data_IF_003648998829
#
_entry.id   IF_003648998829
#
_cell.length_a   1.000
_cell.length_b   1.000
_cell.length_c   1.000
_cell.angle_alpha   90.00
_cell.angle_beta   90.00
_cell.angle_gamma   90.00
#
_symmetry.space_group_name_H-M   'P 1'
#
loop_
_entity.id
_entity.type
_entity.pdbx_description
1 polymer ?
#
# COMPACT_ATOMS: atom_id res chain seq x y z
N UNK A 1 -1.92 -6.22 3.19
CA UNK A 1 -0.43 -6.61 4.57
C UNK A 1 -0.33 -5.80 5.57
N UNK A 2 -0.98 -4.59 6.21
CA UNK A 2 -1.70 -4.23 7.21
C UNK A 2 -3.11 -3.97 7.59
N UNK A 3 -3.50 -4.30 8.01
CA UNK A 3 -4.97 -4.84 7.65
C UNK A 3 -6.18 -4.10 8.99
N UNK A 4 -5.67 -3.98 10.58
CA UNK A 4 -6.80 -3.19 10.79
C UNK A 4 -7.09 -1.72 10.91
N UNK A 5 -8.00 -1.30 11.18
CA UNK A 5 -8.85 -2.30 11.90
C UNK A 5 -10.12 -2.94 11.08
N UNK A 6 -10.12 -2.69 9.75
CA UNK A 6 -10.58 -3.50 9.51
C UNK A 6 -11.26 -3.13 7.73
N UNK A 7 -11.68 -1.52 7.94
CA UNK A 7 -12.42 -0.85 7.15
C UNK A 7 -12.37 -0.86 5.24
N UNK A 8 -10.61 -0.86 4.82
CA UNK A 8 -10.36 -1.60 3.94
C UNK A 8 -10.23 -3.44 3.45
N UNK A 9 -10.05 -3.49 4.41
CA UNK A 9 -10.59 -4.98 4.22
C UNK A 9 -12.31 -5.39 4.10
N UNK A 10 -12.75 -4.89 4.67
CA UNK A 10 -14.57 -5.07 4.56
C UNK A 10 -14.93 -4.29 3.09
N UNK A 11 -14.41 -3.79 2.55
CA UNK A 11 -14.67 -3.02 1.03
C UNK A 11 -14.63 -4.27 0.12
N UNK A 12 -13.17 -4.37 0.31
CA UNK A 12 -12.69 -5.61 -0.17
C UNK A 12 -13.21 -7.09 -0.07
N UNK A 13 -13.86 -7.50 0.99
CA UNK A 13 -14.14 -9.12 1.22
C UNK A 13 -15.19 -9.20 0.19
N UNK A 14 -15.91 -8.13 -0.43
CA UNK A 14 -17.34 -8.19 -1.69
C UNK A 14 -16.71 -7.99 -3.27
N UNK A 15 -15.62 -7.80 -3.07
CA UNK A 15 -15.29 -7.25 -4.27
C UNK A 15 -13.96 -8.89 -4.66
N UNK A 16 -13.62 -9.77 -3.72
CA UNK A 16 -12.80 -10.45 -4.42
C UNK A 16 -12.98 -12.15 -3.71
N UNK A 17 -12.44 -13.04 -4.76
CA UNK A 17 -13.04 -14.45 -4.25
C UNK A 17 -12.24 -15.15 -2.97
N UNK A 18 -10.86 -14.30 -2.91
CA UNK A 18 -9.93 -14.80 -1.90
C UNK A 18 -9.66 -13.56 -1.26
N UNK A 19 -9.26 -13.17 0.09
CA UNK A 19 -8.68 -12.46 0.58
C UNK A 19 -7.64 -13.04 2.01
N UNK A 20 -6.65 -12.24 1.80
CA UNK A 20 -5.88 -12.36 2.95
C UNK A 20 -5.73 -11.05 3.92
N UNK A 21 -6.14 -11.42 4.80
CA UNK A 21 -6.10 -9.74 5.69
C UNK A 21 -5.03 -10.05 7.20
N UNK A 22 -3.53 -9.19 6.75
CA UNK A 22 -2.52 -9.42 7.82
C UNK A 22 -2.58 -8.39 8.60
N UNK A 23 -2.36 -8.92 9.59
CA UNK A 23 -2.31 -7.60 10.70
C UNK A 23 -1.29 -8.35 12.07
N UNK A 24 0.03 -7.71 12.08
CA UNK A 24 0.97 -8.38 13.02
C UNK A 24 0.86 -7.67 14.47
N UNK A 25 -0.20 -7.21 14.78
CA UNK A 25 -0.37 -6.64 16.00
C UNK A 25 -1.20 -7.10 16.61
N UNK A 26 -1.22 -8.21 17.95
CA UNK A 26 -2.74 -8.92 17.91
C UNK A 26 -3.77 -8.66 18.80
N UNK A 27 -3.51 -6.71 19.22
CA UNK A 27 -4.66 -6.33 19.70
C UNK A 27 -5.12 -5.48 18.51
N UNK A 28 -4.90 -5.13 17.96
CA UNK A 28 -5.36 -4.57 16.61
C UNK A 28 -5.85 -5.88 15.83
N UNK A 29 -5.46 -6.91 15.51
CA UNK A 29 -5.73 -8.24 15.15
C UNK A 29 -7.10 -8.53 15.62
N UNK A 30 -7.50 -7.92 17.13
CA UNK A 30 -8.66 -8.67 17.77
C UNK A 30 -9.67 -7.56 17.13
N UNK A 31 -9.34 -6.28 16.90
CA UNK A 31 -10.52 -5.38 16.61
C UNK A 31 -10.68 -5.67 14.88
N UNK A 32 -9.75 -6.36 14.06
CA UNK A 32 -10.24 -6.24 12.97
C UNK A 32 -10.73 -7.62 13.08
N UNK A 33 -11.05 -8.88 13.72
CA UNK A 33 -11.62 -9.84 13.25
C UNK A 33 -13.10 -9.65 13.77
N UNK A 34 -12.94 -8.53 15.04
CA UNK A 34 -14.52 -8.06 15.38
C UNK A 34 -15.45 -7.46 14.33
N UNK A 35 -14.68 -6.55 13.76
CA UNK A 35 -15.20 -5.96 12.57
C UNK A 35 -15.44 -6.87 11.31
N UNK A 36 -14.43 -7.39 11.11
CA UNK A 36 -14.85 -8.59 9.66
C UNK A 36 -15.98 -9.80 10.14
N UNK A 37 -16.13 -9.98 11.42
CA UNK A 37 -17.49 -10.99 11.86
C UNK A 37 -18.77 -10.81 11.66
N UNK A 38 -18.82 -9.36 11.32
CA UNK A 38 -20.10 -8.49 11.30
C UNK A 38 -20.30 -9.14 9.27
N UNK A 39 -19.75 -9.86 9.09
CA UNK A 39 -19.72 -9.71 7.42
C UNK A 39 -19.98 -11.19 7.51
N UNK A 40 -20.76 -11.53 7.04
CA UNK A 40 -20.90 -13.46 6.74
C UNK A 40 -20.07 -14.09 5.46
N UNK A 41 -18.79 -13.87 5.36
CA UNK A 41 -17.82 -14.58 4.40
C UNK A 41 -16.82 -16.20 4.50
N UNK A 42 -16.78 -16.20 3.54
CA UNK A 42 -16.13 -17.96 3.86
C UNK A 42 -14.96 -17.89 3.00
N UNK A 43 -14.46 -16.19 2.33
CA UNK A 43 -13.50 -16.04 1.52
C UNK A 43 -12.21 -15.35 2.48
N UNK A 44 -12.51 -15.01 3.87
CA UNK A 44 -11.17 -14.56 4.42
C UNK A 44 -10.49 -14.96 5.14
N UNK A 45 -9.26 -14.99 4.96
CA UNK A 45 -7.97 -15.45 6.01
C UNK A 45 -7.18 -14.63 7.20
N UNK A 46 -7.40 -14.36 7.92
CA UNK A 46 -6.80 -13.66 8.92
C UNK A 46 -5.16 -13.96 9.70
N UNK A 47 -4.31 -13.21 9.27
CA UNK A 47 -2.47 -13.56 9.34
C UNK A 47 -1.65 -12.74 10.45
N UNK A 48 -0.82 -13.03 10.82
CA UNK A 48 -0.37 -12.11 12.36
C UNK A 48 1.43 -12.39 11.66
N UNK A 49 1.67 -12.10 10.43
CA UNK A 49 2.61 -12.33 9.75
C UNK A 49 3.20 -10.60 10.53
N UNK A 50 4.72 -10.69 10.83
CA UNK A 50 5.55 -9.15 10.10
C UNK A 50 5.21 -9.21 8.36
N UNK A 51 4.60 -7.93 8.52
CA UNK A 51 4.94 -7.61 6.81
C UNK A 51 6.05 -7.74 5.74
N UNK A 52 6.74 -7.25 7.00
CA UNK A 52 8.39 -7.13 5.74
C UNK A 52 8.54 -8.91 5.63
N UNK A 53 8.19 -9.95 6.32
CA UNK A 53 8.78 -10.59 6.07
C UNK A 53 7.67 -12.02 5.81
N UNK A 54 6.83 -11.65 5.35
CA UNK A 54 5.59 -12.47 5.19
C UNK A 54 5.46 -13.23 4.18
N UNK A 55 5.33 -14.44 4.29
CA UNK A 55 6.29 -16.00 3.43
C UNK A 55 5.93 -16.35 1.55
N UNK A 56 6.98 -15.63 1.18
CA UNK A 56 7.17 -15.90 -0.65
C UNK A 56 7.10 -17.05 -0.97
N UNK A 57 6.26 -18.56 -0.55
CA UNK A 57 5.61 -19.41 -1.01
C UNK A 57 4.58 -19.01 -1.41
N UNK A 58 3.73 -18.11 -0.94
CA UNK A 58 2.59 -17.52 -1.65
C UNK A 58 2.68 -16.37 -2.54
N UNK A 59 2.00 -16.77 -3.70
CA UNK A 59 2.13 -15.14 -4.58
C UNK A 59 0.52 -14.68 -4.77
N UNK A 60 0.34 -13.69 -4.66
CA UNK A 60 -1.18 -12.27 -4.81
C UNK A 60 -0.77 -11.62 -6.15
N UNK A 61 -1.97 -11.81 -6.62
CA UNK A 61 -2.42 -11.26 -8.24
C UNK A 61 -2.76 -9.48 -7.43
N UNK A 62 -3.53 -9.00 -6.12
CA UNK A 62 -3.55 -7.72 -6.22
C UNK A 62 -3.24 -7.88 -4.77
N UNK A 63 -2.23 -6.56 -4.41
CA UNK A 63 -2.18 -6.60 -2.93
C UNK A 63 -2.72 -5.28 -2.60
N UNK A 64 -2.79 -4.63 -0.96
CA UNK A 64 -2.83 -3.64 -1.11
C UNK A 64 -1.87 -3.48 0.62
N UNK A 65 -0.91 -2.68 0.04
CA UNK A 65 -0.22 -2.13 1.18
C UNK A 65 -0.49 -0.77 1.67
N UNK A 66 -1.80 -0.61 2.85
CA UNK A 66 -1.88 0.78 3.39
C UNK A 66 -0.80 0.66 4.48
N UNK A 67 0.11 1.29 4.54
CA UNK A 67 1.10 1.36 5.37
C UNK A 67 1.12 1.90 6.60
N UNK A 68 1.51 1.85 7.78
CA UNK A 68 1.84 2.80 8.61
C UNK A 68 2.64 3.98 8.55
N UNK A 69 2.23 5.21 8.84
CA UNK A 69 2.58 6.02 8.23
C UNK A 69 2.87 7.30 9.55
N UNK A 70 3.57 8.39 9.37
CA UNK A 70 3.54 9.42 10.54
C UNK A 70 2.28 10.07 10.70
N UNK A 71 0.90 9.77 9.83
CA UNK A 71 -0.43 10.23 10.01
C UNK A 71 -0.57 11.73 9.99
N UNK A 72 0.28 12.81 9.79
CA UNK A 72 0.25 14.46 9.65
C UNK A 72 -0.97 14.23 8.73
N UNK A 73 -1.28 13.79 7.14
CA UNK A 73 -2.35 13.68 6.65
C UNK A 73 -3.85 13.51 7.66
N UNK A 74 -3.71 13.46 8.63
CA UNK A 74 -4.99 13.05 9.63
C UNK A 74 -5.09 14.17 11.22
N UNK A 75 -4.38 15.43 11.04
CA UNK A 75 -3.95 16.03 12.20
C UNK A 75 -5.67 16.56 12.66
N UNK A 76 -6.28 16.63 11.24
CA UNK A 76 -8.13 17.70 11.35
C UNK A 76 -9.04 16.34 12.67
N UNK A 77 -8.44 15.10 12.16
CA UNK A 77 -8.95 14.04 13.36
C UNK A 77 -8.43 13.73 14.58
N UNK A 78 -7.10 13.88 14.66
CA UNK A 78 -6.38 14.06 15.78
C UNK A 78 -5.31 14.62 15.68
N UNK A 79 -5.59 15.87 16.38
CA UNK A 79 -4.45 16.52 16.47
C UNK A 79 -3.04 16.79 17.59
N UNK A 80 -3.00 15.49 18.36
CA UNK A 80 -1.58 15.18 19.33
C UNK A 80 -1.02 14.67 18.46
N UNK A 81 -1.11 14.21 17.05
CA UNK A 81 -0.23 13.96 15.73
C UNK A 81 1.09 15.07 15.64
N UNK A 82 0.89 16.34 15.89
CA UNK A 82 1.46 17.73 15.59
C UNK A 82 2.84 17.34 16.82
N UNK A 83 2.45 17.16 17.88
CA UNK A 83 3.40 17.08 19.21
C UNK A 83 4.37 16.07 19.33
N UNK A 84 3.99 15.02 18.87
CA UNK A 84 4.45 13.71 18.49
C UNK A 84 5.50 13.64 17.04
N UNK A 85 5.25 14.25 16.01
CA UNK A 85 6.00 14.50 15.29
C UNK A 85 7.08 14.83 14.76
N UNK A 86 7.98 13.79 14.60
CA UNK A 86 9.68 14.38 14.31
C UNK A 86 10.41 13.98 12.72
N UNK A 87 11.38 14.85 12.54
CA UNK A 87 12.16 14.18 11.28
C UNK A 87 12.84 12.70 12.04
N UNK A 88 13.31 12.47 12.38
CA UNK A 88 13.91 11.14 13.20
C UNK A 88 13.13 9.76 12.76
N UNK A 89 11.77 10.49 13.23
CA UNK A 89 10.62 9.62 13.64
C UNK A 89 9.86 9.28 11.70
N UNK A 90 10.23 10.47 11.20
CA UNK A 90 9.46 10.21 9.66
C UNK A 90 10.51 8.87 9.02
N UNK A 91 12.23 9.33 9.37
CA UNK A 91 13.18 8.37 8.83
C UNK A 91 12.87 7.22 9.23
N UNK A 92 12.40 6.91 10.76
CA UNK A 92 12.53 5.34 11.06
C UNK A 92 11.21 4.82 9.95
N UNK A 93 9.94 5.86 10.43
CA UNK A 93 8.70 4.85 9.62
C UNK A 93 9.08 4.37 8.12
N UNK A 94 9.67 5.67 7.34
CA UNK A 94 9.97 5.34 6.00
C UNK A 94 10.58 3.88 5.78
N UNK A 95 12.04 3.92 6.40
CA UNK A 95 12.54 2.48 5.83
C UNK A 95 11.94 1.26 6.44
N UNK A 96 10.75 0.98 7.14
CA UNK A 96 9.98 0.21 7.41
C UNK A 96 8.97 0.24 6.65
N UNK A 97 8.17 1.48 5.86
CA UNK A 97 7.31 1.06 4.50
C UNK A 97 8.23 0.62 3.61
N UNK A 98 9.30 1.30 3.06
CA UNK A 98 10.10 0.71 2.37
C UNK A 98 10.32 -0.65 2.21
N UNK A 99 10.81 -1.53 3.43
CA UNK A 99 10.85 -2.72 3.49
C UNK A 99 9.55 -3.80 3.50
N UNK A 100 8.36 -3.37 3.81
CA UNK A 100 6.78 -3.64 3.51
C UNK A 100 6.66 -3.54 2.14
N UNK A 101 6.74 -2.33 1.74
CA UNK A 101 6.99 -2.11 0.11
C UNK A 101 7.54 -3.13 -0.90
N UNK A 102 9.00 -3.34 -0.44
CA UNK A 102 9.96 -4.54 -1.29
C UNK A 102 9.15 -5.97 -1.00
N UNK A 103 8.77 -5.88 -0.13
CA UNK A 103 8.06 -7.23 0.89
C UNK A 103 6.72 -7.37 -0.56
N UNK A 104 6.04 -6.51 -0.48
CA UNK A 104 4.83 -6.67 -1.28
C UNK A 104 4.73 -6.80 -2.44
N UNK A 105 6.14 -5.88 -3.30
CA UNK A 105 6.14 -6.33 -4.57
C UNK A 105 7.14 -7.73 -4.87
N UNK A 106 7.66 -8.08 -4.30
CA UNK A 106 8.17 -9.67 -4.56
C UNK A 106 7.25 -10.70 -4.24
N UNK A 107 5.59 -10.61 -3.34
CA UNK A 107 4.39 -11.18 -3.42
C UNK A 107 3.58 -11.05 -4.32
N UNK A 108 3.90 -10.07 -5.74
CA UNK A 108 3.18 -9.89 -6.53
C UNK A 108 3.11 -11.45 -7.66
N UNK A 109 2.76 -11.74 -8.06
CA UNK A 109 2.45 -12.16 -9.54
C UNK A 109 3.06 -11.58 -10.76
N UNK A 110 3.52 -11.88 -12.46
CA UNK A 110 3.51 -11.28 -12.61
C UNK A 110 2.21 -10.39 -13.63
N UNK A 111 2.40 -9.84 -14.11
CA UNK A 111 1.26 -8.65 -13.85
C UNK A 111 0.43 -8.63 -12.92
N UNK A 112 0.60 -8.36 -11.71
CA UNK A 112 0.10 -8.26 -10.29
C UNK A 112 -0.04 -7.08 -10.00
N UNK A 113 -0.98 -6.47 -9.16
CA UNK A 113 -1.19 -4.94 -8.82
C UNK A 113 -1.08 -4.57 -7.63
N UNK A 114 -0.09 -3.83 -7.03
CA UNK A 114 0.00 -3.45 -5.89
C UNK A 114 -0.05 -2.15 -5.40
N UNK A 115 -0.79 -1.80 -4.39
CA UNK A 115 -1.30 -0.43 -4.22
C UNK A 115 -0.39 -0.39 -3.03
N UNK A 116 0.19 1.17 -3.02
CA UNK A 116 0.59 1.42 -1.56
C UNK A 116 -0.08 2.55 -1.17
N UNK A 117 0.08 2.36 -0.29
CA UNK A 117 -1.08 3.99 0.26
C UNK A 117 -0.66 4.55 1.78
N UNK A 118 -0.61 5.49 2.31
CA UNK A 118 -0.40 6.76 3.61
C UNK A 118 -1.14 7.52 3.37
N UNK A 119 -1.59 7.77 4.96
CA UNK A 119 -2.01 8.90 5.56
C UNK A 119 -1.23 10.16 5.92
N UNK A 120 -0.23 10.45 5.25
CA UNK A 120 1.14 11.55 5.23
C UNK A 120 1.47 12.55 4.25
N UNK A 121 1.72 13.32 4.27
CA UNK A 121 2.21 14.76 3.25
C UNK A 121 3.46 14.42 3.14
N UNK A 122 4.29 14.06 3.73
CA UNK A 122 5.48 13.66 3.78
C UNK A 122 6.25 13.06 2.17
N UNK A 123 6.82 13.79 1.92
CA UNK A 123 8.01 13.29 0.59
C UNK A 123 8.71 12.13 0.61
N UNK A 124 9.49 12.14 2.12
CA UNK A 124 10.15 11.17 3.04
C UNK A 124 9.67 9.66 2.74
N UNK A 125 8.08 9.63 2.97
CA UNK A 125 7.59 8.67 3.47
C UNK A 125 6.33 8.00 1.73
N UNK A 126 6.42 8.83 1.09
CA UNK A 126 5.91 8.54 -0.32
C UNK A 126 6.52 8.61 -1.58
N UNK A 127 7.26 9.55 -1.59
CA UNK A 127 7.69 9.40 -3.22
C UNK A 127 8.95 8.51 -3.17
N UNK A 128 9.94 9.19 -2.10
CA UNK A 128 11.30 8.89 -2.13
C UNK A 128 11.20 7.06 -1.69
N UNK A 129 9.98 6.81 -0.62
CA UNK A 129 10.16 5.45 -0.69
C UNK A 129 9.40 4.55 -1.90
N UNK A 130 8.92 5.03 -2.47
CA UNK A 130 8.51 4.84 -4.53
C UNK A 130 9.86 4.43 -5.08
N UNK A 131 10.77 5.84 -5.14
CA UNK A 131 11.80 5.95 -5.48
C UNK A 131 13.02 5.08 -5.20
N UNK A 132 12.86 4.56 -4.08
CA UNK A 132 13.99 3.71 -3.45
C UNK A 132 13.42 2.19 -3.75
N UNK A 133 12.09 1.46 -4.01
CA UNK A 133 11.33 0.57 -3.70
C UNK A 133 11.50 0.11 -5.59
N UNK A 134 11.06 0.98 -6.53
CA UNK A 134 10.72 0.66 -7.34
C UNK A 134 12.13 0.43 -8.55
N UNK A 135 12.37 -1.00 -9.42
CA UNK A 135 12.92 -1.36 -10.35
C UNK A 135 12.39 -1.13 -11.50
N UNK A 136 13.49 -1.64 -12.68
CA UNK A 136 12.60 -1.41 -13.97
C UNK A 136 11.87 -2.72 -14.47
N UNK A 137 11.97 -3.52 -13.13
CA UNK A 137 10.42 -4.48 -13.27
C UNK A 137 9.56 -3.77 -13.23
N UNK A 138 8.84 -2.95 -12.47
CA UNK A 138 7.63 -2.47 -11.89
C UNK A 138 7.24 -0.83 -12.69
N UNK A 139 5.90 -0.49 -12.76
CA UNK A 139 5.78 0.53 -13.34
C UNK A 139 4.63 1.14 -12.54
N UNK A 140 4.78 2.45 -12.40
CA UNK A 140 3.51 3.30 -11.76
C UNK A 140 2.02 3.70 -12.67
N UNK A 141 0.99 3.28 -12.35
CA UNK A 141 0.03 2.90 -13.54
C UNK A 141 -0.98 4.19 -12.97
N UNK A 142 -0.87 5.06 -14.13
CA UNK A 142 -1.72 6.01 -14.11
C UNK A 142 -3.21 6.03 -13.75
N UNK A 143 -4.07 6.41 -12.97
CA UNK A 143 -5.14 6.12 -12.66
C UNK A 143 -5.83 7.12 -12.54
N UNK A 144 -5.58 7.99 -12.98
CA UNK A 144 -6.27 9.84 -13.36
C UNK A 144 -7.92 9.57 -13.57
N UNK A 145 -8.05 8.87 -15.01
CA UNK A 145 -9.11 9.07 -15.16
C UNK A 145 -10.40 8.22 -14.56
N UNK A 146 -9.65 7.12 -13.45
CA UNK A 146 -10.53 6.64 -12.44
C UNK A 146 -10.94 7.59 -11.06
N UNK A 147 -10.05 8.62 -11.26
CA UNK A 147 -10.49 9.35 -10.18
C UNK A 147 -10.92 10.71 -10.70
N UNK A 148 -11.75 10.66 -11.30
CA UNK A 148 -12.54 12.09 -12.23
C UNK A 148 -13.48 12.24 -11.24
N UNK A 149 -13.73 13.39 -10.60
CA UNK A 149 -14.50 13.86 -9.59
C UNK A 149 -14.06 14.41 -8.11
N UNK A 150 -12.57 14.27 -8.02
CA UNK A 150 -11.84 14.21 -7.01
C UNK A 150 -10.67 15.37 -7.29
N UNK A 151 -10.46 16.23 -6.27
CA UNK A 151 -9.36 17.09 -6.46
C UNK A 151 -8.25 16.48 -5.81
N UNK A 152 -7.28 16.01 -7.11
CA UNK A 152 -5.74 15.36 -6.26
C UNK A 152 -4.54 16.51 -6.67
N UNK A 153 -3.50 16.06 -6.43
CA UNK A 153 -2.15 16.13 -7.60
C UNK A 153 -0.94 15.14 -7.78
N UNK A 154 -0.29 15.55 -8.45
CA UNK A 154 0.21 14.31 -8.97
C UNK A 154 1.52 14.20 -7.89
N UNK A 155 2.36 13.30 -8.21
CA UNK A 155 3.33 13.03 -7.27
C UNK A 155 4.43 13.82 -7.79
N UNK A 156 5.69 14.34 -6.49
CA UNK A 156 6.44 15.22 -6.86
C UNK A 156 7.61 15.14 -7.63
N UNK A 157 7.96 14.23 -8.48
CA UNK A 157 8.97 13.67 -8.78
C UNK A 157 8.81 12.95 -10.14
N UNK A 158 9.97 12.78 -11.39
CA UNK A 158 9.43 12.51 -12.12
C UNK A 158 9.08 10.58 -12.40
N UNK A 159 9.57 10.17 -11.76
CA UNK A 159 9.18 8.61 -11.42
C UNK A 159 7.66 8.19 -10.45
N UNK A 160 7.60 9.27 -10.01
CA UNK A 160 6.38 9.00 -8.89
C UNK A 160 4.90 10.02 -9.83
N UNK A 161 5.45 10.68 -10.87
CA UNK A 161 4.35 11.82 -11.92
C UNK A 161 2.72 11.01 -11.96
N UNK A 162 2.71 9.56 -11.85
CA UNK A 162 1.60 8.91 -11.96
C UNK A 162 0.86 8.63 -10.23
N UNK A 163 1.95 9.09 -9.43
CA UNK A 163 1.21 8.78 -8.06
C UNK A 163 0.50 9.91 -7.70
N UNK A 164 -0.46 9.80 -7.00
CA UNK A 164 -1.32 11.02 -6.28
C UNK A 164 -1.74 10.91 -5.29
N UNK A 165 -1.63 12.46 -5.35
CA UNK A 165 -1.81 13.31 -3.60
C UNK A 165 -3.40 14.01 -3.32
N UNK A 166 -3.65 13.43 -2.28
CA UNK A 166 -5.33 14.51 -1.93
C UNK A 166 -4.86 14.82 -0.82
N UNK A 167 -4.71 16.14 -1.01
CA UNK A 167 -4.79 17.67 -0.25
C UNK A 167 -6.30 17.91 0.62
N UNK A 168 -5.94 18.36 1.78
CA UNK A 168 -7.04 18.64 2.60
C UNK A 168 -8.04 19.92 1.98
N UNK A 169 -7.42 20.81 1.69
CA UNK A 169 -8.24 22.28 1.01
C UNK A 169 -8.29 21.46 -0.24
N UNK A 170 -8.59 20.52 -1.43
CA UNK A 170 -8.88 20.44 -2.32
C UNK A 170 -10.37 19.66 -2.31
N UNK A 171 -10.64 18.96 -1.20
CA UNK A 171 -11.68 17.69 -1.13
C UNK A 171 -12.25 17.87 0.15
N UNK A 172 -12.11 18.71 1.24
CA UNK A 172 -12.43 18.81 2.66
C UNK A 172 -12.43 17.59 3.57
N UNK A 173 -11.44 16.83 3.27
CA UNK A 173 -10.61 15.36 3.68
C UNK A 173 -9.65 15.75 4.16
N UNK A 174 -8.77 14.68 4.92
CA UNK A 174 -7.25 14.56 5.33
C UNK A 174 -7.00 14.35 4.24
N UNK A 175 -5.74 14.17 4.24
CA UNK A 175 -4.57 14.24 3.77
C UNK A 175 -4.26 12.54 3.41
N UNK A 176 -4.07 11.97 2.14
CA UNK A 176 -3.59 10.66 1.24
C UNK A 176 -2.74 11.00 0.32
N UNK A 177 -2.40 9.45 0.22
CA UNK A 177 -1.28 9.37 -0.73
C UNK A 177 -1.31 7.54 -1.38
N UNK A 178 -1.76 8.15 -2.87
CA UNK A 178 -1.52 6.39 -3.43
C UNK A 178 -0.52 6.18 -4.44
N UNK A 179 -0.56 5.32 -4.47
CA UNK A 179 0.21 5.04 -6.12
C UNK A 179 -0.18 2.95 -6.09
N UNK A 180 -0.21 3.31 -7.25
CA UNK A 180 -0.70 1.76 -8.10
C UNK A 180 0.35 1.64 -9.01
N UNK A 181 1.20 0.28 -8.36
CA UNK A 181 2.20 -0.38 -9.24
C UNK A 181 1.84 -1.68 -9.70
N UNK A 182 2.28 -1.70 -11.21
CA UNK A 182 2.32 -3.13 -11.97
C UNK A 182 3.65 -3.94 -11.90
N UNK A 183 3.87 -5.13 -11.99
CA UNK A 183 4.83 -5.88 -11.77
C UNK A 183 4.46 -6.10 -13.36
N UNK A 184 5.35 -6.27 -14.16
CA UNK A 184 5.70 -6.14 -15.91
C UNK A 184 5.40 -7.61 -15.39
N UNK A 185 5.35 -7.94 -16.77
CA UNK A 185 5.50 -9.53 -17.72
C UNK A 185 6.62 -9.54 -18.25
N UNK A 186 7.74 -10.19 -17.43
CA UNK A 186 8.94 -10.69 -18.08
C UNK A 186 8.90 -11.75 -19.45
N UNK A 187 8.79 -11.25 -20.19
CA UNK A 187 8.82 -12.69 -21.07
C UNK A 187 9.67 -13.35 -21.60
N UNK A 188 9.97 -14.16 -20.72
CA UNK A 188 11.35 -15.43 -21.15
C UNK A 188 11.61 -16.15 -22.83
N UNK A 189 11.73 -15.45 -23.81
CA UNK A 189 11.45 -15.51 -24.48
C UNK A 189 12.53 -15.93 -25.44
N UNK A 190 13.75 -15.38 -24.83
CA UNK A 190 15.34 -15.50 -24.94
C UNK A 190 16.31 -17.05 -24.52
N UNK A 191 15.51 -18.12 -24.09
CA UNK A 191 16.54 -18.82 -23.79
C UNK A 191 16.59 -20.22 -24.22
N UNK A 192 15.72 -20.55 -25.42
CA UNK A 192 16.07 -21.56 -26.48
C UNK A 192 16.41 -21.28 -27.53
N UNK A 193 17.63 -20.79 -27.73
CA UNK A 193 18.09 -20.79 -29.17
C UNK A 193 19.73 -20.48 -28.85
N UNK A 194 20.37 -21.74 -29.00
CA UNK A 194 21.68 -21.87 -28.55
C UNK A 194 22.02 -23.33 -27.56
N UNK A 195 21.90 -24.50 -27.99
CA UNK A 195 22.75 -25.49 -27.89
C UNK A 195 22.83 -26.32 -29.28
N UNK A 196 23.90 -26.72 -29.74
CA UNK A 196 23.98 -27.62 -31.03
C UNK A 196 23.38 -28.83 -30.84
#
# INVERSE_FOLDING_TARGET
>A
MCSAPGSKTTQLINLTNFLVANEPNNKRRNVLVTNTSKFTTNNLVITTYDARYFPLQIKFDRILCDVPCSSDGTIRKDPSILFDWSISKSKGISQLQLQILRRGLKLLKDDGILVYSTCTFNQLENENVLEEALTEEYEIINVNDSLQGLCFTNGNTFKTKNAVRILPNGEDTGGFFISVIRKKIISNANLTDHSN
#
